data_IF_931739138749
#
_entry.id   IF_931739138749
#
_cell.length_a   1.000
_cell.length_b   1.000
_cell.length_c   1.000
_cell.angle_alpha   90.00
_cell.angle_beta   90.00
_cell.angle_gamma   90.00
#
_symmetry.space_group_name_H-M   'P 1'
#
loop_
_entity.id
_entity.type
_entity.pdbx_description
1 polymer ?
#
# COMPACT_ATOMS: atom_id res chain seq x y z
N UNK A 1 -16.95 17.37 -1.85
CA UNK A 1 -15.63 17.07 -1.51
C UNK A 1 -14.26 17.09 -2.07
N UNK A 2 -13.45 17.64 -1.33
CA UNK A 2 -12.70 17.76 -1.96
C UNK A 2 -11.51 16.33 -1.77
N UNK A 3 -11.01 16.07 -3.25
CA UNK A 3 -10.26 14.66 -3.90
C UNK A 3 -8.87 15.32 -3.44
N UNK A 4 -8.29 14.30 -2.78
CA UNK A 4 -7.46 13.91 -2.39
C UNK A 4 -6.54 13.38 -3.39
N UNK A 5 -6.10 12.26 -4.32
CA UNK A 5 -5.71 11.89 -5.99
C UNK A 5 -5.45 13.37 -6.73
N UNK A 6 -6.25 14.62 -6.33
CA UNK A 6 -5.76 15.52 -7.45
C UNK A 6 -4.57 15.62 -8.13
N UNK A 7 -3.96 16.19 -9.10
CA UNK A 7 -3.04 16.24 -9.74
C UNK A 7 -1.67 15.44 -8.94
N UNK A 8 -2.39 13.93 -8.68
CA UNK A 8 -0.97 12.56 -8.25
C UNK A 8 -0.49 12.18 -9.84
N UNK A 9 0.08 10.92 -10.13
CA UNK A 9 0.60 10.50 -10.63
C UNK A 9 -0.63 9.36 -10.96
N UNK A 10 -0.30 9.13 -12.72
CA UNK A 10 -1.65 8.04 -12.82
C UNK A 10 -2.09 7.27 -12.33
N UNK A 11 -0.67 6.27 -11.51
CA UNK A 11 -1.33 4.87 -10.82
C UNK A 11 -1.72 5.48 -9.46
N UNK A 12 -1.86 7.02 -8.75
CA UNK A 12 -2.75 6.97 -7.58
C UNK A 12 -3.48 7.41 -7.31
N UNK A 13 -4.11 7.75 -9.23
CA UNK A 13 -5.49 8.66 -9.02
C UNK A 13 -6.55 7.25 -9.13
N UNK A 14 -7.50 7.52 -7.91
CA UNK A 14 -8.36 6.83 -7.64
C UNK A 14 -8.97 5.93 -8.88
N UNK A 15 -9.52 6.55 -10.08
CA UNK A 15 -9.91 5.74 -11.04
C UNK A 15 -9.13 5.19 -12.20
N UNK A 16 -7.86 5.33 -11.43
CA UNK A 16 -7.14 4.10 -12.13
C UNK A 16 -6.43 3.14 -11.07
N UNK A 17 -6.92 2.83 -10.02
CA UNK A 17 -6.42 1.88 -8.66
C UNK A 17 -7.82 0.98 -9.12
N UNK A 18 -8.81 1.22 -8.44
CA UNK A 18 -10.26 0.22 -9.15
C UNK A 18 -11.29 1.25 -8.73
N UNK A 19 -12.36 0.93 -9.77
CA UNK A 19 -13.39 1.88 -10.07
C UNK A 19 -14.26 1.16 -10.20
N UNK A 20 -15.76 1.30 -9.81
CA UNK A 20 -16.73 0.88 -9.85
C UNK A 20 -17.11 1.93 -11.39
N UNK A 21 -17.98 1.57 -12.24
CA UNK A 21 -18.73 1.95 -13.02
C UNK A 21 -19.92 1.23 -13.75
N UNK A 22 -21.29 1.48 -13.76
CA UNK A 22 -22.19 1.03 -14.77
C UNK A 22 -22.38 -0.74 -14.29
N UNK A 23 -21.54 -1.08 -13.25
CA UNK A 23 -22.37 -2.41 -12.99
C UNK A 23 -21.59 -3.31 -13.06
N UNK A 24 -20.11 -2.42 -13.08
CA UNK A 24 -18.69 -3.42 -13.23
C UNK A 24 -17.45 -2.33 -12.57
N UNK A 25 -16.87 -3.03 -11.99
CA UNK A 25 -15.27 -2.87 -11.21
C UNK A 25 -14.04 -3.01 -12.04
N UNK A 26 -13.74 -2.10 -12.62
CA UNK A 26 -12.59 -2.14 -13.37
C UNK A 26 -11.01 -1.44 -12.90
N UNK A 27 -9.89 -2.47 -12.72
CA UNK A 27 -8.80 -2.52 -11.62
C UNK A 27 -7.53 -2.40 -12.67
N UNK A 28 -7.02 -1.71 -12.24
CA UNK A 28 -5.28 -1.68 -12.87
C UNK A 28 -4.67 -2.79 -13.07
N UNK A 29 -4.43 -3.42 -14.24
CA UNK A 29 -3.17 -5.10 -13.86
C UNK A 29 -2.05 -4.02 -13.59
N UNK A 30 -1.42 -4.34 -12.08
CA UNK A 30 -0.15 -3.75 -11.83
C UNK A 30 0.84 -4.84 -12.36
N UNK A 31 0.42 -6.55 -12.58
CA UNK A 31 1.76 -7.20 -12.87
C UNK A 31 2.04 -6.99 -14.13
N UNK A 32 1.38 -6.10 -14.96
CA UNK A 32 1.94 -5.76 -16.61
C UNK A 32 2.21 -4.40 -16.45
N UNK A 33 1.39 -3.51 -15.83
CA UNK A 33 1.98 -1.90 -15.63
C UNK A 33 3.20 -1.62 -15.24
N UNK A 34 4.17 -1.08 -15.97
CA UNK A 34 3.72 -0.16 -16.92
C UNK A 34 4.10 -0.65 -18.36
N UNK A 35 4.50 -1.75 -18.51
CA UNK A 35 4.50 -1.69 -19.66
C UNK A 35 3.34 -2.09 -21.20
N UNK A 36 2.37 -2.25 -20.26
CA UNK A 36 0.89 -1.80 -20.61
C UNK A 36 -0.13 -1.71 -19.64
N UNK A 37 -0.68 -0.48 -20.41
CA UNK A 37 -1.96 0.09 -19.16
C UNK A 37 -3.38 -0.44 -19.28
N UNK A 38 -3.81 -1.67 -18.43
CA UNK A 38 -4.55 -2.71 -18.89
C UNK A 38 -5.35 -2.57 -17.37
N UNK A 39 -6.64 -2.58 -17.86
CA UNK A 39 -7.56 -3.09 -16.55
C UNK A 39 -8.46 -4.42 -16.44
N UNK A 40 -8.29 -5.06 -15.65
CA UNK A 40 -9.23 -6.33 -15.63
C UNK A 40 -10.55 -5.92 -14.95
N UNK A 41 -11.63 -5.97 -16.24
CA UNK A 41 -12.78 -5.67 -16.01
C UNK A 41 -13.82 -7.14 -15.09
N UNK A 42 -14.50 -6.59 -13.49
CA UNK A 42 -15.10 -7.55 -13.42
C UNK A 42 -16.26 -7.24 -13.11
N UNK A 43 -17.25 -8.02 -13.41
CA UNK A 43 -18.64 -7.88 -13.43
C UNK A 43 -19.34 -8.50 -12.50
N UNK A 44 -18.98 -9.40 -11.76
CA UNK A 44 -19.07 -9.71 -10.22
C UNK A 44 -18.32 -9.83 -8.88
N UNK A 45 -18.77 -9.14 -8.04
CA UNK A 45 -17.82 -9.08 -6.79
C UNK A 45 -16.85 -10.26 -6.32
N UNK A 46 -16.97 -11.53 -6.99
CA UNK A 46 -16.05 -12.91 -6.83
C UNK A 46 -15.00 -12.56 -8.16
N UNK A 47 -15.29 -11.44 -8.92
CA UNK A 47 -14.26 -10.88 -9.77
C UNK A 47 -13.64 -10.84 -9.53
N UNK A 48 -13.96 -9.71 -8.51
CA UNK A 48 -13.11 -8.50 -7.64
C UNK A 48 -12.46 -9.26 -6.61
N UNK A 49 -13.02 -10.39 -5.85
CA UNK A 49 -12.23 -11.51 -4.73
C UNK A 49 -10.83 -11.62 -5.88
N UNK A 50 -11.05 -12.55 -6.86
CA UNK A 50 -10.11 -12.88 -7.68
C UNK A 50 -9.37 -12.60 -7.78
N UNK A 51 -9.33 -11.09 -8.53
CA UNK A 51 -8.64 -10.21 -9.24
C UNK A 51 -7.41 -9.99 -7.79
N UNK A 52 -8.34 -9.69 -6.67
CA UNK A 52 -7.23 -9.14 -5.60
C UNK A 52 -6.62 -10.46 -5.42
N UNK A 53 -7.07 -11.57 -5.30
CA UNK A 53 -6.17 -12.94 -4.84
C UNK A 53 -4.84 -13.34 -5.59
N UNK A 54 -5.20 -13.18 -6.93
CA UNK A 54 -3.65 -13.08 -8.24
C UNK A 54 -3.22 -11.46 -8.40
N UNK A 55 -3.44 -10.80 -6.81
CA UNK A 55 -2.60 -9.79 -7.26
C UNK A 55 -2.20 -8.60 -8.38
N UNK A 56 -3.79 -9.01 -9.06
CA UNK A 56 -3.93 -7.49 -10.22
C UNK A 56 -3.37 -6.31 -9.17
N UNK A 57 -3.95 -6.36 -8.00
CA UNK A 57 -3.99 -4.99 -7.15
C UNK A 57 -2.85 -4.96 -6.17
N UNK A 58 -2.48 -4.17 -5.44
CA UNK A 58 -1.46 -4.32 -4.35
C UNK A 58 -1.26 -3.19 -3.34
N UNK A 59 -0.41 -3.02 -2.29
CA UNK A 59 -0.18 -2.02 -1.91
C UNK A 59 -1.64 -1.47 -1.43
N UNK A 60 -2.16 -0.62 -1.09
CA UNK A 60 -2.82 0.33 -0.59
C UNK A 60 -4.29 -0.02 -1.93
N UNK A 61 -4.43 0.00 -3.14
CA UNK A 61 -5.14 -1.12 -3.99
C UNK A 61 -6.23 -1.55 -3.55
N UNK A 62 -6.04 -2.62 -2.70
CA UNK A 62 -7.26 -3.61 -2.47
C UNK A 62 -8.00 -2.67 -1.75
N UNK A 63 -7.29 -1.71 -0.70
CA UNK A 63 -8.77 -1.46 -0.23
C UNK A 63 -9.89 -0.30 -0.87
N UNK A 64 -9.23 0.32 -2.08
CA UNK A 64 -10.14 0.35 -3.01
C UNK A 64 -10.77 -0.33 -3.64
N UNK A 65 -10.39 -1.38 -3.89
CA UNK A 65 -11.13 -2.32 -4.81
C UNK A 65 -12.18 -3.25 -3.77
N UNK A 66 -11.86 -3.36 -2.75
CA UNK A 66 -12.94 -4.09 -1.77
C UNK A 66 -13.96 -2.91 -1.99
N UNK A 67 -13.61 -1.60 -1.20
CA UNK A 67 -14.90 -0.67 -1.38
C UNK A 67 -15.52 -0.64 -2.69
N UNK A 68 -14.97 -0.71 -3.54
CA UNK A 68 -15.90 -0.65 -5.05
C UNK A 68 -16.34 -2.20 -5.31
N UNK A 69 -16.02 -2.91 -5.27
CA UNK A 69 -16.44 -4.62 -5.16
C UNK A 69 -17.77 -4.98 -4.70
N UNK A 70 -17.80 -3.94 -3.20
CA UNK A 70 -19.16 -3.80 -2.65
C UNK A 70 -20.16 -2.87 -3.01
N UNK A 71 -19.72 -2.18 -3.54
CA UNK A 71 -20.52 -1.47 -4.58
C UNK A 71 -21.61 -2.15 -5.93
N UNK A 72 -20.40 -3.23 -6.47
CA UNK A 72 -20.96 -3.95 -7.56
C UNK A 72 -21.95 -4.86 -6.75
N UNK A 73 -21.42 -5.07 -5.43
CA UNK A 73 -22.28 -6.19 -4.93
C UNK A 73 -23.72 -6.23 -4.88
N UNK A 74 -23.70 -4.58 -4.61
CA UNK A 74 -25.02 -4.34 -4.03
C UNK A 74 -25.62 -3.74 -5.85
N UNK A 75 -25.12 -3.16 -6.48
CA UNK A 75 -25.60 -3.40 -8.06
C UNK A 75 -26.18 -4.98 -8.74
N UNK A 76 -25.67 -6.26 -8.30
CA UNK A 76 -25.30 -7.54 -9.02
C UNK A 76 -27.16 -8.25 -7.89
N UNK A 77 -27.68 -7.36 -6.70
CA UNK A 77 -28.69 -7.35 -6.28
C UNK A 77 -30.10 -6.57 -5.91
N UNK A 78 -29.69 -5.29 -7.46
CA UNK A 78 -30.59 -4.23 -6.78
C UNK A 78 -32.00 -4.46 -7.04
N UNK A 79 -32.41 -5.64 -8.22
CA UNK A 79 -33.77 -5.82 -7.81
C UNK A 79 -34.33 -6.60 -7.32
N UNK A 80 -33.53 -6.91 -5.96
CA UNK A 80 -34.23 -7.67 -4.97
C UNK A 80 -34.85 -7.45 -3.77
N UNK A 81 -35.05 -8.00 -3.05
CA UNK A 81 -35.75 -7.41 -2.14
C UNK A 81 -34.54 -6.97 -0.39
N UNK A 82 -34.93 -5.81 0.21
CA UNK A 82 -34.40 -5.28 0.80
C UNK A 82 -33.48 -6.37 2.08
N UNK A 83 -34.15 -7.34 2.59
CA UNK A 83 -33.73 -8.82 3.05
C UNK A 83 -32.76 -9.55 2.40
N UNK A 84 -33.05 -9.48 1.10
CA UNK A 84 -32.10 -11.15 0.26
C UNK A 84 -30.67 -9.28 -0.07
N UNK A 85 -31.36 -8.69 -0.04
CA UNK A 85 -29.78 -7.49 -0.68
C UNK A 85 -29.31 -7.84 0.75
N UNK A 86 -29.63 -7.07 2.00
CA UNK A 86 -28.68 -7.39 3.18
C UNK A 86 -27.86 -8.66 3.48
N UNK A 87 -28.61 -10.10 2.99
CA UNK A 87 -28.24 -10.76 3.31
C UNK A 87 -27.03 -10.94 2.73
N UNK A 88 -26.88 -10.70 1.24
CA UNK A 88 -26.22 -10.72 -0.07
C UNK A 88 -24.64 -10.02 0.25
N UNK A 89 -24.87 -9.05 0.80
CA UNK A 89 -24.06 -8.04 1.10
C UNK A 89 -23.33 -8.36 1.91
N UNK A 90 -23.69 -9.32 3.48
CA UNK A 90 -22.70 -9.21 4.34
C UNK A 90 -22.38 -10.73 4.20
N UNK A 91 -22.58 -11.71 2.98
CA UNK A 91 -21.59 -12.74 2.63
C UNK A 91 -20.62 -12.01 1.62
N UNK A 92 -20.54 -11.11 0.78
CA UNK A 92 -20.31 -10.29 -0.30
C UNK A 92 -18.78 -9.37 0.34
N UNK A 93 -19.14 -8.75 1.69
CA UNK A 93 -18.35 -8.32 2.78
C UNK A 93 -17.44 -9.25 3.54
N UNK A 94 -17.83 -10.77 3.96
CA UNK A 94 -16.79 -11.35 4.14
C UNK A 94 -16.38 -11.98 3.20
N UNK A 95 -16.59 -12.49 1.85
CA UNK A 95 -15.77 -13.27 0.94
C UNK A 95 -14.96 -12.08 0.50
N UNK A 96 -14.81 -10.38 0.10
CA UNK A 96 -13.94 -9.66 -0.07
C UNK A 96 -13.23 -9.39 1.05
N UNK A 97 -13.36 -9.65 2.36
CA UNK A 97 -12.67 -9.28 3.56
C UNK A 97 -11.07 -10.45 3.41
N UNK A 98 -11.93 -11.92 3.00
CA UNK A 98 -11.09 -12.79 3.20
C UNK A 98 -10.22 -13.08 1.79
N UNK A 99 -10.24 -12.35 0.60
CA UNK A 99 -9.45 -12.37 -0.70
C UNK A 99 -7.96 -12.34 -0.09
N UNK A 100 -7.77 -11.99 0.88
CA UNK A 100 -6.38 -12.56 1.22
C UNK A 100 -6.24 -12.26 2.61
N UNK A 101 -5.53 -13.61 3.16
CA UNK A 101 -5.57 -14.26 4.22
C UNK A 101 -4.85 -12.97 5.72
N UNK A 102 -4.02 -12.46 4.98
CA UNK A 102 -2.87 -11.19 5.84
C UNK A 102 -3.60 -10.21 6.12
N UNK A 103 -4.82 -10.16 5.30
CA UNK A 103 -5.30 -8.52 5.49
C UNK A 103 -6.23 -8.69 5.46
N UNK A 104 -7.10 -9.69 6.20
CA UNK A 104 -8.57 -10.05 6.31
C UNK A 104 -9.50 -8.98 7.33
N UNK A 105 -8.36 -8.72 8.19
CA UNK A 105 -8.93 -7.85 9.21
C UNK A 105 -9.01 -5.97 8.92
N UNK A 106 -8.23 -5.83 8.31
CA UNK A 106 -8.62 -4.35 7.74
C UNK A 106 -9.27 -4.38 6.69
N UNK A 107 -9.22 -5.09 5.77
CA UNK A 107 -10.55 -5.31 4.72
C UNK A 107 -11.53 -5.17 4.93
N UNK A 108 -12.10 -5.93 5.87
CA UNK A 108 -13.22 -6.07 6.94
C UNK A 108 -13.99 -5.04 7.30
N UNK A 109 -12.77 -3.95 7.76
CA UNK A 109 -13.51 -2.48 8.36
C UNK A 109 -14.00 -2.08 7.45
N UNK A 110 -13.57 -2.04 6.10
CA UNK A 110 -14.36 -1.59 5.02
C UNK A 110 -15.82 -2.02 4.65
N UNK A 111 -15.39 -3.63 4.40
CA UNK A 111 -16.13 -3.90 3.43
C UNK A 111 -17.74 -4.35 4.46
N UNK A 112 -17.77 -4.61 6.10
CA UNK A 112 -18.62 -4.44 6.60
C UNK A 112 -19.12 -3.06 6.93
N UNK A 113 -17.84 -1.88 7.09
CA UNK A 113 -18.92 -0.39 7.20
C UNK A 113 -19.89 -0.59 5.81
N UNK A 114 -19.16 -0.60 4.52
CA UNK A 114 -19.65 -0.85 3.22
C UNK A 114 -21.30 -1.53 3.16
N UNK A 115 -21.90 -2.64 4.24
CA UNK A 115 -22.85 -3.26 4.26
C UNK A 115 -23.96 -2.65 5.02
N UNK A 116 -22.92 -1.79 6.25
CA UNK A 116 -24.31 -0.88 7.22
C UNK A 116 -24.63 0.04 6.18
N UNK A 117 -23.70 0.79 5.30
CA UNK A 117 -24.06 2.03 4.63
C UNK A 117 -24.90 1.75 3.88
N UNK A 118 -24.74 0.64 3.05
CA UNK A 118 -25.91 0.41 2.14
C UNK A 118 -27.45 0.04 2.86
N UNK A 119 -27.39 -0.79 4.11
CA UNK A 119 -28.89 -1.22 4.70
C UNK A 119 -29.37 0.46 4.94
N UNK A 120 -28.41 1.56 5.56
CA UNK A 120 -28.52 3.05 5.88
C UNK A 120 -29.49 3.75 4.89
N UNK A 121 -28.68 3.25 3.53
CA UNK A 121 -29.09 3.83 2.33
C UNK A 121 -30.82 3.57 1.66
N UNK A 122 -30.92 2.13 1.87
CA UNK A 122 -31.81 1.36 1.65
C UNK A 122 -33.20 1.17 2.81
N UNK A 123 -33.12 1.76 3.77
CA UNK A 123 -33.78 2.36 4.81
C UNK A 123 -34.12 3.55 4.52
N UNK A 124 -33.87 4.37 4.06
CA UNK A 124 -33.86 6.04 3.92
C UNK A 124 -34.37 5.73 2.04
N UNK A 125 -34.49 5.15 1.22
CA UNK A 125 -34.77 4.99 0.36
C UNK A 125 -33.87 5.56 -0.17
N UNK A 126 -32.56 5.55 -0.75
CA UNK A 126 -31.16 6.08 -1.33
C UNK A 126 -30.99 4.98 -1.81
N UNK A 127 -30.02 5.02 -3.44
CA UNK A 127 -29.21 4.05 -3.95
C UNK A 127 -27.98 3.67 -2.85
N UNK A 128 -28.11 1.87 -2.71
CA UNK A 128 -27.19 1.51 -2.18
C UNK A 128 -26.21 1.72 -2.80
N UNK A 129 -25.94 1.47 -3.72
CA UNK A 129 -24.57 1.61 -5.11
C UNK A 129 -23.84 2.80 -4.71
N UNK A 130 -24.74 4.41 -4.96
CA UNK A 130 -24.02 5.15 -4.81
C UNK A 130 -23.81 5.46 -3.62
N UNK A 131 -24.44 5.15 -2.76
CA UNK A 131 -23.63 5.28 -1.36
C UNK A 131 -22.58 4.31 -0.50
N UNK A 132 -22.36 3.39 -1.27
CA UNK A 132 -21.30 2.71 -1.01
C UNK A 132 -19.67 3.31 -1.43
N UNK A 133 -20.00 3.99 -3.12
CA UNK A 133 -19.22 4.70 -3.80
C UNK A 133 -18.86 5.34 -3.04
N UNK A 134 -19.46 6.64 -2.52
CA UNK A 134 -19.36 7.50 -1.91
C UNK A 134 -18.57 7.12 -0.20
N UNK A 135 -19.03 6.85 0.21
CA UNK A 135 -18.14 6.35 1.33
C UNK A 135 -17.00 5.49 1.54
N UNK A 136 -16.72 5.05 0.66
CA UNK A 136 -15.60 4.34 -0.55
C UNK A 136 -14.60 5.45 -0.51
N UNK A 137 -14.92 6.35 -1.43
CA UNK A 137 -13.93 7.63 -1.78
C UNK A 137 -13.81 8.44 -0.37
N UNK A 138 -14.72 8.58 0.68
CA UNK A 138 -14.82 9.35 1.72
C UNK A 138 -13.33 8.88 2.64
N UNK A 139 -13.56 6.96 2.71
CA UNK A 139 -12.58 6.54 3.13
C UNK A 139 -10.86 6.99 2.95
N UNK A 140 -10.97 6.39 1.10
CA UNK A 140 -10.09 6.95 0.71
C UNK A 140 -9.36 8.76 0.91
N UNK A 141 -10.39 9.15 0.95
CA UNK A 141 -9.82 10.87 1.13
C UNK A 141 -9.29 10.91 2.96
N UNK A 142 -9.86 10.45 3.51
CA UNK A 142 -9.15 9.93 5.23
C UNK A 142 -8.22 9.52 5.05
N UNK A 143 -8.20 8.51 5.09
CA UNK A 143 -6.52 8.09 4.91
C UNK A 143 -5.46 8.65 4.05
N UNK A 144 -5.67 9.34 3.21
CA UNK A 144 -4.73 9.76 2.67
C UNK A 144 -4.79 10.77 3.42
N UNK A 145 -5.60 11.86 3.67
CA UNK A 145 -5.33 13.06 4.66
C UNK A 145 -4.42 12.59 5.96
N UNK A 146 -4.89 11.42 6.35
CA UNK A 146 -4.02 11.40 7.19
C UNK A 146 -2.24 10.94 7.41
N UNK A 147 -2.88 10.20 6.20
CA UNK A 147 -1.13 9.71 5.40
C UNK A 147 -0.34 11.23 4.88
N UNK A 148 -0.96 12.22 4.63
CA UNK A 148 -0.47 13.54 4.49
C UNK A 148 -0.10 14.19 5.54
N UNK A 149 0.11 14.24 6.78
CA UNK A 149 0.67 14.29 7.99
C UNK A 149 1.82 13.88 8.12
N UNK A 150 1.53 12.41 7.79
CA UNK A 150 3.23 11.21 7.66
C UNK A 150 4.04 11.99 6.54
N UNK A 151 3.45 12.39 5.53
CA UNK A 151 4.63 12.53 4.35
C UNK A 151 5.08 14.21 4.84
N UNK A 152 4.39 14.89 4.99
CA UNK A 152 4.65 16.37 5.39
C UNK A 152 6.05 16.32 6.24
N UNK A 153 5.98 15.11 7.47
CA UNK A 153 6.79 14.77 8.48
C UNK A 153 8.54 13.90 7.45
N UNK A 154 8.26 13.39 7.21
CA UNK A 154 9.42 12.63 6.27
C UNK A 154 9.61 13.58 5.53
N UNK A 155 8.91 14.65 4.66
CA UNK A 155 9.37 15.49 3.83
C UNK A 155 10.63 16.56 4.58
N UNK A 156 10.27 16.84 5.66
CA UNK A 156 10.98 17.51 6.53
C UNK A 156 11.97 16.88 6.97
N UNK A 157 12.15 15.41 7.39
CA UNK A 157 13.56 14.82 7.02
C UNK A 157 14.64 15.31 5.83
N UNK A 158 14.05 15.03 4.84
CA UNK A 158 14.41 14.73 3.81
C UNK A 158 15.23 16.36 3.23
N UNK A 159 17.24 16.24 3.25
CA UNK A 159 17.61 17.39 2.73
C UNK A 159 17.55 18.15 1.52
N UNK A 160 17.38 19.41 1.07
CA UNK A 160 17.25 20.01 -0.01
C UNK A 160 17.97 19.68 -0.71
N UNK A 161 17.77 19.06 -2.00
CA UNK A 161 18.70 18.52 -2.77
C UNK A 161 19.38 17.39 -2.86
N UNK A 162 18.56 16.61 -1.51
CA UNK A 162 19.18 15.54 -1.05
C UNK A 162 19.17 14.14 -2.07
N UNK A 163 19.51 13.14 -1.80
CA UNK A 163 19.38 12.16 -2.17
C UNK A 163 18.53 11.17 -1.69
N UNK A 164 17.65 10.16 -1.68
CA UNK A 164 16.74 9.10 -1.00
C UNK A 164 17.25 7.67 -1.67
N UNK A 165 17.17 6.96 -0.90
CA UNK A 165 16.54 5.84 -1.08
C UNK A 165 15.50 5.16 -0.53
N UNK A 166 14.94 4.66 -1.71
CA UNK A 166 13.34 3.90 -1.04
C UNK A 166 13.21 2.12 -1.72
N UNK A 167 12.27 1.53 -1.89
CA UNK A 167 11.94 0.20 -2.05
C UNK A 167 10.79 0.14 -2.01
N UNK A 168 10.17 -1.47 -2.72
CA UNK A 168 8.88 -1.85 -2.85
C UNK A 168 7.92 -0.20 -3.12
N UNK A 169 6.46 -0.26 -2.97
CA UNK A 169 5.70 0.59 -3.55
C UNK A 169 4.67 0.93 -2.37
N UNK A 170 5.18 1.98 -1.56
CA UNK A 170 3.93 2.42 -0.45
C UNK A 170 3.12 3.39 -1.14
N UNK A 171 2.15 2.57 -1.59
CA UNK A 171 1.08 3.85 -2.78
C UNK A 171 1.04 4.70 -1.79
N UNK A 172 0.10 5.02 -0.94
CA UNK A 172 -0.26 6.19 0.03
C UNK A 172 0.91 7.34 0.23
N UNK A 173 2.06 6.74 0.79
CA UNK A 173 3.50 7.37 1.62
C UNK A 173 4.04 7.94 -0.03
N UNK A 174 3.90 7.15 -1.24
CA UNK A 174 4.42 8.14 -2.16
C UNK A 174 4.09 9.71 -2.98
N UNK A 175 3.02 9.43 -2.93
CA UNK A 175 2.07 9.99 -3.47
C UNK A 175 1.81 11.45 -2.16
N UNK A 176 1.65 11.05 -0.88
CA UNK A 176 2.09 12.55 0.05
C UNK A 176 3.37 12.85 0.31
N UNK A 177 4.19 12.32 0.04
CA UNK A 177 5.46 12.77 0.11
C UNK A 177 6.12 13.17 -1.05
N UNK A 178 5.60 13.19 -2.27
CA UNK A 178 5.28 14.11 -3.38
C UNK A 178 4.61 15.54 -3.47
N UNK A 179 3.76 15.09 -2.46
CA UNK A 179 2.67 16.37 -2.62
C UNK A 179 3.57 17.49 -1.39
N UNK A 180 3.66 16.60 -0.45
CA UNK A 180 4.47 17.59 0.88
C UNK A 180 6.10 18.79 -0.26
N UNK A 181 6.57 17.61 -1.10
CA UNK A 181 7.66 18.09 -1.11
C UNK A 181 7.47 19.42 -2.20
N UNK A 182 6.24 19.10 -3.08
CA UNK A 182 5.90 20.49 -3.55
C UNK A 182 5.37 21.59 -3.05
N UNK A 183 4.83 21.51 -1.87
CA UNK A 183 4.27 22.19 -0.86
C UNK A 183 5.19 23.28 -0.21
N UNK A 184 6.36 22.19 -0.03
CA UNK A 184 7.69 22.54 0.80
C UNK A 184 8.65 22.83 -0.55
N UNK A 185 8.74 23.57 -1.46
CA UNK A 185 9.24 23.67 -2.52
C UNK A 185 10.34 23.11 -2.53
N UNK A 186 10.57 21.62 -1.68
CA UNK A 186 11.74 21.11 -2.08
C UNK A 186 11.79 19.56 -3.31
N UNK A 187 13.18 19.83 -3.17
CA UNK A 187 13.92 19.01 -4.76
C UNK A 187 14.86 18.00 -4.27
N UNK A 188 14.66 16.76 -4.76
CA UNK A 188 15.35 15.78 -4.11
C UNK A 188 15.54 14.84 -5.33
N UNK A 189 16.74 13.52 -5.24
CA UNK A 189 16.71 12.70 -6.07
C UNK A 189 16.44 11.38 -5.22
N UNK A 190 15.88 10.18 -5.93
CA UNK A 190 15.23 8.98 -5.90
C UNK A 190 15.88 7.96 -6.16
N UNK A 191 16.45 7.10 -5.48
CA UNK A 191 16.86 6.10 -6.13
C UNK A 191 15.96 4.99 -5.37
N UNK A 192 15.28 3.72 -6.31
CA UNK A 192 14.19 3.35 -6.23
C UNK A 192 15.45 1.60 -6.58
N UNK A 193 15.23 0.76 -5.12
CA UNK A 193 15.67 -0.67 -5.46
C UNK A 193 14.76 -0.80 -5.95
N UNK A 194 14.57 -1.92 -7.29
CA UNK A 194 13.87 -2.87 -7.85
C UNK A 194 12.89 -3.37 -7.59
N UNK A 195 12.94 -4.40 -6.16
CA UNK A 195 11.85 -5.20 -4.99
C UNK A 195 12.12 -6.19 -6.25
N UNK A 196 13.17 -7.42 -6.47
CA UNK A 196 12.60 -8.68 -7.00
C UNK A 196 11.24 -9.38 -5.86
N UNK A 197 10.54 -10.42 -6.10
CA UNK A 197 10.55 -10.63 -8.18
C UNK A 197 9.53 -10.04 -8.34
N UNK A 198 8.57 -9.18 -7.91
CA UNK A 198 7.40 -8.48 -8.68
C UNK A 198 7.93 -7.65 -8.98
N UNK A 199 9.07 -6.25 -8.48
CA UNK A 199 9.67 -5.21 -8.92
C UNK A 199 8.45 -4.37 -8.67
N UNK A 200 8.46 -4.08 -7.37
CA UNK A 200 7.29 -2.59 -7.50
C UNK A 200 8.35 -1.52 -7.42
N UNK A 201 9.50 -1.57 -6.80
CA UNK A 201 10.16 -0.46 -7.20
C UNK A 201 10.87 0.03 -8.16
N UNK A 202 10.96 -0.60 -9.38
CA UNK A 202 11.15 -0.24 -10.99
C UNK A 202 9.86 -0.18 -11.41
N UNK A 203 8.65 -0.61 -10.90
CA UNK A 203 7.73 -0.89 -11.97
C UNK A 203 6.57 0.44 -11.52
N UNK A 204 6.22 0.84 -10.03
CA UNK A 204 5.57 1.38 -9.44
C UNK A 204 5.81 3.03 -8.48
N UNK A 205 6.95 2.78 -8.11
CA UNK A 205 7.46 3.49 -7.47
C UNK A 205 8.54 4.89 -8.00
N UNK A 206 9.12 4.22 -9.14
CA UNK A 206 10.17 5.00 -10.00
C UNK A 206 9.11 6.07 -11.23
N UNK A 207 8.10 4.92 -11.75
CA UNK A 207 7.21 6.01 -12.08
C UNK A 207 6.51 6.72 -11.50
N UNK A 208 6.11 6.81 -10.62
CA UNK A 208 5.32 7.92 -9.87
C UNK A 208 6.11 8.77 -9.43
N UNK A 209 7.40 9.00 -9.25
CA UNK A 209 8.43 10.04 -8.87
C UNK A 209 8.71 10.55 -9.96
N UNK A 210 8.82 9.96 -11.02
CA UNK A 210 9.27 10.15 -12.24
C UNK A 210 8.64 10.98 -13.10
N UNK A 211 7.62 10.81 -12.95
CA UNK A 211 5.79 11.44 -14.14
C UNK A 211 5.41 12.53 -12.90
N UNK A 212 6.40 13.08 -11.87
CA UNK A 212 6.29 14.19 -10.97
C UNK A 212 7.40 14.70 -11.18
N UNK A 213 8.54 14.48 -11.89
CA UNK A 213 9.56 15.03 -12.39
C UNK A 213 10.58 15.32 -10.96
N UNK A 214 10.69 14.55 -10.54
CA UNK A 214 11.97 13.88 -9.70
C UNK A 214 12.76 13.13 -10.58
N UNK A 215 14.14 13.65 -10.29
CA UNK A 215 15.80 12.98 -10.75
C UNK A 215 15.38 11.58 -10.17
N UNK A 216 15.18 10.26 -10.81
CA UNK A 216 14.95 9.08 -10.32
C UNK A 216 15.45 8.15 -11.32
N UNK A 217 15.78 7.22 -10.26
CA UNK A 217 17.05 6.48 -10.62
C UNK A 217 16.46 4.98 -10.30
N UNK A 218 16.49 3.99 -10.88
CA UNK A 218 16.44 2.71 -11.20
C UNK A 218 17.95 1.88 -10.24
N UNK A 219 17.86 0.92 -9.28
CA UNK A 219 18.81 0.03 -9.56
C UNK A 219 18.27 -1.43 -8.81
N UNK A 220 18.92 -2.52 -9.52
CA UNK A 220 18.74 -3.94 -8.76
C UNK A 220 18.88 -3.98 -7.21
N UNK A 221 18.58 -4.53 -6.66
CA UNK A 221 18.63 -5.00 -5.20
C UNK A 221 19.65 -5.39 -4.91
N UNK A 222 20.38 -6.07 -5.39
CA UNK A 222 22.18 -6.19 -4.88
C UNK A 222 23.03 -5.32 -5.23
N UNK A 223 23.35 -3.67 -6.12
CA UNK A 223 23.72 -2.45 -6.03
C UNK A 223 23.11 -1.80 -5.32
N UNK A 224 22.17 -1.68 -3.96
CA UNK A 224 22.14 -1.03 -2.73
C UNK A 224 23.37 -0.42 -2.08
N UNK A 225 24.24 -1.42 -2.08
CA UNK A 225 25.63 -1.10 -0.66
C UNK A 225 26.43 -0.19 -2.02
N UNK A 226 26.59 -0.29 -3.05
CA UNK A 226 27.26 0.44 -3.83
C UNK A 226 26.70 2.13 -3.95
N UNK A 227 25.32 2.35 -4.65
CA UNK A 227 24.61 3.24 -4.37
C UNK A 227 24.67 4.31 -2.80
N UNK A 228 24.73 3.35 -1.73
CA UNK A 228 25.34 4.00 -0.52
C UNK A 228 26.45 4.63 -0.58
N UNK A 229 27.44 3.72 -0.93
CA UNK A 229 28.53 4.04 -1.00
C UNK A 229 28.82 5.60 -1.81
N UNK A 230 28.63 5.25 -3.09
CA UNK A 230 29.17 6.05 -4.12
C UNK A 230 27.96 7.28 -4.68
N UNK A 231 26.84 7.05 -4.08
CA UNK A 231 25.62 7.83 -4.86
C UNK A 231 25.14 8.76 -4.09
N UNK A 232 25.77 8.80 -2.52
CA UNK A 232 25.63 10.29 -1.98
C UNK A 232 23.75 10.06 -1.32
N UNK A 233 23.80 8.93 -0.98
CA UNK A 233 22.10 8.52 -0.16
C UNK A 233 22.54 9.19 1.00
N UNK A 234 21.47 10.40 1.32
CA UNK A 234 21.24 10.78 2.72
C UNK A 234 20.74 10.30 3.45
N UNK A 235 19.41 9.48 3.15
CA UNK A 235 18.74 8.80 3.65
C UNK A 235 17.77 7.67 3.30
N UNK A 236 17.35 6.70 3.61
CA UNK A 236 16.56 5.27 3.61
C UNK A 236 15.33 5.37 4.00
N UNK A 237 14.60 5.19 3.49
CA UNK A 237 12.87 5.05 3.68
C UNK A 237 12.13 4.04 3.07
N UNK A 238 11.38 3.56 3.42
CA UNK A 238 10.41 2.49 3.35
C UNK A 238 9.13 2.89 3.90
N UNK A 239 7.92 2.37 3.53
CA UNK A 239 6.51 2.48 3.99
C UNK A 239 7.01 0.80 5.04
N UNK A 240 6.04 0.36 5.85
CA UNK A 240 5.83 -1.04 6.71
C UNK A 240 4.32 -1.28 6.48
N UNK A 241 4.30 -2.93 5.93
CA UNK A 241 3.20 -3.58 6.33
C UNK A 241 2.77 -3.72 7.41
N UNK A 242 3.75 -3.97 8.72
CA UNK A 242 3.22 -3.97 10.02
C UNK A 242 4.43 -3.48 10.94
N UNK A 243 3.91 -2.66 11.72
CA UNK A 243 4.93 -1.72 12.86
C UNK A 243 4.39 -2.16 14.43
N UNK A 244 4.61 -3.05 14.73
CA UNK A 244 4.58 -3.59 16.15
C UNK A 244 5.37 -2.54 16.95
N UNK A 245 4.55 -2.94 18.31
CA UNK A 245 4.49 -1.71 19.34
C UNK A 245 6.18 -2.01 20.05
N UNK A 246 6.37 -2.89 19.93
CA UNK A 246 8.24 -3.34 20.31
C UNK A 246 9.03 -2.57 19.59
N UNK A 247 8.80 -1.52 18.16
CA UNK A 247 9.51 -1.09 17.28
C UNK A 247 9.75 -1.82 16.47
N UNK A 248 9.59 -3.32 16.15
CA UNK A 248 9.68 -4.01 14.77
C UNK A 248 9.11 -4.06 13.73
N UNK A 249 9.46 -3.89 12.89
CA UNK A 249 8.53 -3.86 11.60
C UNK A 249 8.43 -4.61 10.85
N UNK A 250 7.63 -5.39 9.85
CA UNK A 250 7.38 -6.02 9.09
C UNK A 250 7.22 -5.14 7.38
N UNK A 251 8.30 -4.94 6.42
CA UNK A 251 7.88 -4.74 5.32
C UNK A 251 8.47 -5.81 3.79
N UNK A 252 8.38 -5.85 2.86
CA UNK A 252 8.81 -6.31 1.54
C UNK A 252 10.53 -6.64 1.69
N UNK A 253 10.04 -7.87 1.59
CA UNK A 253 11.70 -8.92 1.87
C UNK A 253 12.95 -7.69 0.95
N UNK A 254 13.69 -7.70 1.36
CA UNK A 254 15.24 -6.92 1.23
C UNK A 254 15.29 -5.35 2.07
N UNK A 255 13.97 -5.30 2.90
CA UNK A 255 13.79 -3.93 3.76
C UNK A 255 15.32 -4.15 4.85
N UNK A 256 15.45 -5.52 5.50
CA UNK A 256 16.11 -5.98 6.56
C UNK A 256 17.58 -6.25 5.63
N UNK A 257 18.19 -6.51 4.35
CA UNK A 257 19.11 -6.27 4.28
C UNK A 257 19.33 -4.81 4.00
N UNK A 258 18.74 -3.66 3.46
CA UNK A 258 18.51 -2.09 3.41
C UNK A 258 19.29 -1.39 4.26
N UNK A 259 18.54 -2.48 5.54
CA UNK A 259 18.23 -1.34 7.25
C UNK A 259 19.94 -1.68 7.52
N UNK A 260 19.92 -2.96 7.71
CA UNK A 260 21.76 -3.37 7.69
C UNK A 260 22.84 -2.52 6.93
N UNK A 261 22.84 -1.92 5.69
CA UNK A 261 23.79 -1.57 4.96
C UNK A 261 23.30 0.20 5.45
N UNK A 262 22.08 0.75 5.71
CA UNK A 262 21.84 2.04 6.14
C UNK A 262 22.85 2.02 7.39
N UNK A 263 22.69 1.12 8.05
CA UNK A 263 23.48 1.13 9.56
C UNK A 263 24.73 1.44 9.05
N UNK A 264 25.50 0.18 9.13
CA UNK A 264 26.31 0.22 8.14
C UNK A 264 27.61 1.44 7.81
N UNK A 265 26.76 2.39 6.59
CA UNK A 265 27.21 3.43 5.78
C UNK A 265 26.69 4.71 6.87
N UNK A 266 26.30 4.41 8.17
CA UNK A 266 25.91 5.93 8.90
C UNK A 266 24.95 6.56 8.36
N UNK A 267 23.88 5.74 7.57
CA UNK A 267 23.02 6.37 6.61
C UNK A 267 21.49 6.44 7.95
N UNK A 268 20.80 7.10 7.97
CA UNK A 268 19.37 7.02 8.78
C UNK A 268 18.51 6.45 7.61
N UNK A 269 17.73 5.25 8.71
CA UNK A 269 16.77 4.91 7.88
C UNK A 269 15.50 5.20 8.71
N UNK A 270 14.72 5.74 7.81
CA UNK A 270 13.09 6.37 8.68
C UNK A 270 12.13 5.19 7.65
N UNK A 271 10.97 4.57 9.10
CA UNK A 271 10.21 3.73 8.49
C UNK A 271 8.54 4.61 8.42
N UNK A 272 7.98 4.77 7.44
CA UNK A 272 6.67 5.59 7.48
C UNK A 272 5.53 4.17 8.00
N UNK A 273 4.64 5.15 8.22
CA UNK A 273 3.36 4.32 8.69
C UNK A 273 2.75 4.58 10.06
N UNK A 274 1.59 3.89 10.33
CA UNK A 274 0.72 4.21 11.37
C UNK A 274 1.03 2.87 12.23
N UNK A 275 1.59 2.74 13.36
CA UNK A 275 1.37 1.72 14.51
C UNK A 275 0.09 0.82 14.41
N UNK A 276 0.42 -0.34 14.85
CA UNK A 276 -0.81 -1.56 14.99
C UNK A 276 -0.98 -1.70 16.46
N UNK A 277 -2.44 -1.35 16.71
CA UNK A 277 -2.16 -1.48 18.32
C UNK A 277 -2.08 -3.27 18.71
N UNK A 278 -2.50 -4.18 17.42
CA UNK A 278 -2.95 -5.38 17.85
C UNK A 278 -1.48 -6.06 17.88
N UNK A 279 -0.51 -5.42 17.24
CA UNK A 279 1.01 -6.19 17.59
C UNK A 279 1.24 -5.76 18.33
N UNK A 280 1.91 -6.50 19.50
CA UNK A 280 3.02 -6.31 20.45
C UNK A 280 4.31 -6.04 20.39
N UNK A 281 4.69 -7.06 19.49
CA UNK A 281 5.89 -7.52 19.55
C UNK A 281 6.23 -8.22 18.18
N UNK A 282 7.47 -8.58 17.68
CA UNK A 282 7.77 -8.83 16.26
C UNK A 282 7.07 -10.78 16.40
N UNK A 283 6.71 -11.55 17.65
CA UNK A 283 6.17 -12.64 17.24
C UNK A 283 4.68 -12.22 16.99
N UNK A 284 4.02 -11.44 16.73
CA UNK A 284 3.02 -10.99 16.40
C UNK A 284 2.66 -10.97 15.10
N UNK A 285 4.12 -10.90 14.53
CA UNK A 285 4.62 -10.60 12.56
C UNK A 285 4.55 -11.87 12.43
N UNK A 286 3.49 -12.50 11.15
CA UNK A 286 3.79 -13.80 10.54
C UNK A 286 3.89 -13.37 9.03
N UNK A 287 4.88 -14.06 8.39
CA UNK A 287 5.21 -13.97 7.15
C UNK A 287 4.91 -14.64 5.90
N UNK A 288 3.93 -14.24 5.03
CA UNK A 288 3.52 -14.89 4.66
C UNK A 288 4.27 -15.25 3.05
N UNK A 289 4.64 -16.59 2.98
CA UNK A 289 4.92 -17.47 1.61
C UNK A 289 4.54 -17.30 0.92
N UNK A 290 5.27 -16.92 -0.70
CA UNK A 290 4.84 -16.78 -1.66
C UNK A 290 4.82 -17.98 -2.65
N UNK A 291 4.54 -18.05 -3.93
CA UNK A 291 4.82 -19.12 -4.78
C UNK A 291 6.28 -18.81 -5.38
N UNK A 292 7.20 -19.73 -5.04
CA UNK A 292 8.63 -19.92 -5.25
C UNK A 292 9.15 -19.34 -6.96
N UNK A 293 8.04 -20.00 -8.05
CA UNK A 293 8.11 -19.72 -9.11
C UNK A 293 8.29 -17.94 -9.54
N UNK A 294 7.76 -17.56 -8.97
CA UNK A 294 8.17 -16.34 -8.98
C UNK A 294 9.41 -15.61 -8.91
N UNK A 295 10.11 -16.35 -8.01
CA UNK A 295 11.91 -16.24 -8.11
C UNK A 295 12.21 -17.18 -9.24
N UNK A 296 12.21 -18.19 -9.71
CA UNK A 296 12.75 -19.10 -10.53
C UNK A 296 12.33 -18.21 -12.10
N UNK A 297 11.65 -17.20 -12.44
CA UNK A 297 11.17 -17.10 -13.43
C UNK A 297 11.36 -15.52 -13.73
N UNK A 298 11.34 -14.80 -15.18
CA UNK A 298 11.47 -13.25 -14.86
C UNK A 298 10.23 -13.22 -16.35
N UNK A 299 9.25 -12.40 -16.15
CA UNK A 299 8.47 -12.46 -17.34
C UNK A 299 8.02 -13.89 -18.13
N UNK A 300 7.70 -14.58 -17.32
CA UNK A 300 7.50 -16.01 -17.98
C UNK A 300 8.40 -17.10 -18.38
N UNK A 301 9.41 -16.32 -18.75
CA UNK A 301 10.87 -17.20 -18.98
C UNK A 301 11.73 -17.85 -17.90
N UNK A 302 11.80 -18.97 -17.30
CA UNK A 302 12.89 -19.45 -16.88
C UNK A 302 14.26 -18.51 -16.25
N UNK A 303 14.75 -18.60 -15.09
CA UNK A 303 16.10 -17.76 -15.11
C UNK A 303 16.82 -19.40 -14.73
N UNK A 304 16.41 -20.48 -14.44
CA UNK A 304 17.29 -21.71 -14.36
C UNK A 304 16.57 -22.94 -14.65
N UNK A 305 17.49 -23.68 -14.55
CA UNK A 305 16.98 -25.03 -14.76
C UNK A 305 15.92 -25.71 -13.29
N UNK A 306 14.96 -26.47 -14.15
CA UNK A 306 13.86 -27.18 -13.59
C UNK A 306 14.21 -27.90 -12.31
N UNK A 307 15.40 -28.51 -11.82
CA UNK A 307 15.99 -29.07 -10.39
C UNK A 307 16.36 -28.20 -9.36
N UNK A 308 16.26 -26.41 -9.73
CA UNK A 308 16.50 -25.65 -8.57
C UNK A 308 15.45 -25.42 -8.13
N UNK A 309 15.29 -25.22 -6.63
CA UNK A 309 14.34 -24.77 -5.80
C UNK A 309 14.75 -23.18 -5.11
N UNK A 310 13.27 -22.87 -5.08
CA UNK A 310 13.58 -21.59 -4.53
C UNK A 310 12.65 -21.16 -3.53
N UNK A 311 12.23 -20.60 -2.40
CA UNK A 311 11.97 -19.63 -1.52
C UNK A 311 11.76 -18.66 -2.00
N UNK A 312 10.37 -17.59 -1.52
CA UNK A 312 9.64 -16.58 -1.12
C UNK A 312 9.02 -16.08 -0.48
N UNK A 313 9.70 -15.87 1.06
CA UNK A 313 9.31 -14.51 1.95
C UNK A 313 8.48 -13.53 1.48
N UNK A 314 7.44 -13.18 1.82
CA UNK A 314 7.06 -11.57 0.99
C UNK A 314 7.83 -10.67 1.84
N UNK A 315 7.87 -10.83 3.31
CA UNK A 315 8.53 -9.65 3.58
C UNK A 315 9.39 -10.16 5.04
N UNK A 316 10.44 -9.00 5.41
CA UNK A 316 11.41 -9.20 6.14
C UNK A 316 10.90 -8.60 7.17
N UNK A 317 11.44 -9.06 8.36
CA UNK A 317 11.28 -7.99 9.80
C UNK A 317 12.58 -7.38 9.94
N UNK A 318 12.43 -6.28 10.31
CA UNK A 318 13.43 -5.36 10.74
C UNK A 318 13.39 -5.07 12.23
N UNK A 319 14.52 -4.80 12.77
CA UNK A 319 14.71 -4.86 14.36
C UNK A 319 15.17 -3.23 14.57
N UNK A 320 14.16 -2.40 16.20
CA UNK A 320 13.91 -1.34 16.07
C UNK A 320 15.93 -0.59 16.04
N UNK A 321 16.78 -0.99 16.02
CA UNK A 321 17.98 -1.07 16.39
C UNK A 321 18.61 -0.76 14.86
N UNK A 322 18.10 -1.11 14.06
CA UNK A 322 18.55 -0.55 12.72
C UNK A 322 17.90 0.39 12.02
N UNK A 323 16.42 1.09 12.83
CA UNK A 323 15.67 2.26 12.51
C UNK A 323 16.25 3.53 13.16
N UNK A 324 16.00 4.56 12.51
CA UNK A 324 16.38 5.65 12.85
C UNK A 324 15.18 6.33 13.66
N UNK A 325 14.04 6.26 13.26
CA UNK A 325 13.11 6.73 13.86
C UNK A 325 11.41 6.25 13.08
N UNK A 326 9.94 6.28 13.59
CA UNK A 326 8.97 5.90 12.51
C UNK A 326 8.19 7.34 12.45
N UNK A 327 8.11 7.69 11.46
CA UNK A 327 7.52 8.98 10.99
C UNK A 327 5.54 8.33 11.31
N UNK A 328 5.26 8.96 12.01
CA UNK A 328 3.97 8.33 11.99
C UNK A 328 3.41 9.70 11.82
N UNK A 329 1.58 9.70 11.82
CA UNK A 329 0.71 10.73 11.79
C UNK A 329 0.94 12.39 12.87
N UNK A 330 1.23 11.81 14.18
CA UNK A 330 1.49 12.31 15.46
C UNK A 330 3.05 12.91 15.57
N UNK A 331 4.07 12.43 14.69
CA UNK A 331 5.33 12.91 14.94
C UNK A 331 6.66 11.77 14.23
N UNK A 332 7.10 11.95 14.41
CA UNK A 332 8.84 10.68 14.71
C UNK A 332 8.96 9.86 15.78
N UNK A 333 8.85 9.47 16.10
CA UNK A 333 9.30 7.90 17.15
C UNK A 333 10.19 7.69 17.60
N UNK A 334 10.90 7.69 18.37
CA UNK A 334 12.27 6.34 18.47
C UNK A 334 11.59 4.92 18.65
N UNK A 335 12.08 4.06 17.79
CA UNK A 335 11.26 2.84 17.77
C UNK A 335 10.81 1.92 18.95
N UNK A 336 11.91 2.31 19.87
CA UNK A 336 12.20 1.43 21.19
C UNK A 336 11.11 2.43 22.01
N UNK A 337 10.68 3.43 21.86
CA UNK A 337 9.35 4.08 22.93
C UNK A 337 8.30 4.26 21.59
N UNK A 338 8.22 3.24 20.80
CA UNK A 338 6.40 3.66 20.12
C UNK A 338 5.22 3.28 20.41
N UNK A 339 5.51 2.61 21.81
CA UNK A 339 4.23 2.80 22.67
C UNK A 339 3.93 3.98 23.15
N UNK A 340 4.86 4.65 22.88
CA UNK A 340 3.79 6.57 23.87
C UNK A 340 3.45 6.52 22.28
N UNK A 341 3.30 6.26 21.34
CA UNK A 341 2.35 6.70 20.05
C UNK A 341 0.79 6.47 20.56
N UNK A 342 0.65 5.54 21.67
CA UNK A 342 -0.51 5.13 22.13
C UNK A 342 -1.37 5.50 22.90
N UNK A 343 -0.26 6.34 23.94
CA UNK A 343 -1.08 7.56 24.90
C UNK A 343 -1.57 8.61 24.76
N UNK A 344 -2.20 8.90 23.46
CA UNK A 344 -3.06 9.79 23.11
C UNK A 344 -3.70 9.32 22.29
N UNK A 345 -4.68 9.90 22.39
CA UNK A 345 -6.48 9.54 21.50
C UNK A 345 -6.24 9.82 20.02
N UNK A 346 -6.22 8.17 19.39
CA UNK A 346 -6.24 7.99 18.07
C UNK A 346 -7.21 8.38 17.79
N UNK A 347 -7.60 8.74 16.57
CA UNK A 347 -8.74 8.91 15.74
C UNK A 347 -8.31 7.79 14.68
N UNK A 348 -9.19 6.98 14.64
CA UNK A 348 -10.09 5.99 13.73
C UNK A 348 -9.13 6.00 12.30
N UNK A 349 -7.80 5.05 11.81
CA UNK A 349 -7.65 5.68 10.76
C UNK A 349 -7.91 4.52 9.57
N UNK A 350 -8.72 3.66 10.08
CA UNK A 350 -9.55 3.03 8.96
C UNK A 350 -11.17 3.07 9.08
#
# INVERSE_FOLDING_TARGET
>A
MVRMDENMPFLLQYENVAWYENGKVRILDRRIYPTEVRFVECVTYQEVVQAIADMVTQSAGPYTAVGMGMALAAWQVRDKGAAEQDAFLQQAAYDLAHARPTTANRYGQITYRCAEVAKEALAAGKDPVEAIVENTVESLNRRYSTMQIVGDHLAELIPQGGTILTQCFGETIIGTVIRAARRQNKDFKVFCAETRPYLQGARLTSGCFAQMGFDTTVITDNMVAYAMEREGIDLFTSAADTIARDGHIANKIGTFQMAILAKYFGIPYYVTGIPDQDKHSKDDIVIEMRDPQQVLSYRGIPNTVPEVKAIYPSFDVVPPHLISGVVTDKGVYVPYLLDHYFDSDVKKFY
#
